data_IF_532182713750
#
_entry.id   IF_532182713750
#
_cell.length_a   1.000
_cell.length_b   1.000
_cell.length_c   1.000
_cell.angle_alpha   90.00
_cell.angle_beta   90.00
_cell.angle_gamma   90.00
#
_symmetry.space_group_name_H-M   'P 1'
#
loop_
_entity.id
_entity.type
_entity.pdbx_description
1 polymer ?
#
# COMPACT_ATOMS: atom_id res chain seq x y z
N UNK A 1 -27.11 -9.19 42.41
CA UNK A 1 -26.59 -8.30 43.25
C UNK A 1 -26.70 -7.07 41.80
N UNK A 2 -27.53 -5.89 42.74
CA UNK A 2 -27.37 -4.94 41.85
C UNK A 2 -26.31 -3.67 42.25
N UNK A 3 -25.29 -3.28 41.41
CA UNK A 3 -24.43 -1.84 41.11
C UNK A 3 -23.48 -1.93 39.84
N UNK A 4 -24.61 -1.73 38.95
CA UNK A 4 -23.89 -0.43 37.82
C UNK A 4 -23.18 -0.04 38.80
N UNK A 5 -21.75 0.34 39.03
CA UNK A 5 -20.83 1.65 39.34
C UNK A 5 -20.80 2.47 38.98
N UNK A 6 -21.91 3.65 38.70
CA UNK A 6 -21.96 4.51 38.32
C UNK A 6 -20.95 5.62 38.65
N UNK A 7 -19.47 5.67 38.04
CA UNK A 7 -18.87 6.31 38.35
C UNK A 7 -19.26 8.17 38.67
N UNK A 8 -19.62 8.39 39.91
CA UNK A 8 -19.65 9.89 39.89
C UNK A 8 -18.29 10.50 39.55
N UNK A 9 -18.31 11.65 38.62
CA UNK A 9 -17.71 12.18 37.65
C UNK A 9 -17.96 13.59 38.52
N UNK A 10 -16.87 14.22 39.39
CA UNK A 10 -16.84 15.81 40.30
C UNK A 10 -16.77 16.84 39.38
N UNK A 11 -16.35 16.34 37.92
CA UNK A 11 -16.03 17.60 37.36
C UNK A 11 -16.35 16.70 35.70
N UNK A 12 -17.93 17.40 35.41
CA UNK A 12 -18.80 16.76 33.96
C UNK A 12 -18.02 17.46 32.94
N UNK A 13 -16.85 18.36 32.95
CA UNK A 13 -16.11 18.72 31.81
C UNK A 13 -15.01 18.09 31.48
N UNK A 14 -14.36 17.82 32.41
CA UNK A 14 -12.81 17.39 32.56
C UNK A 14 -13.44 15.90 31.92
N UNK A 15 -14.05 15.22 32.92
CA UNK A 15 -14.74 13.77 32.61
C UNK A 15 -14.83 13.63 31.21
N UNK A 16 -15.90 14.84 30.31
CA UNK A 16 -16.39 14.47 28.59
C UNK A 16 -14.79 14.40 28.26
N UNK A 17 -13.98 15.48 28.48
CA UNK A 17 -12.64 15.69 28.18
C UNK A 17 -12.22 14.16 28.21
N UNK A 18 -11.76 13.33 29.24
CA UNK A 18 -11.34 11.89 29.07
C UNK A 18 -11.98 11.09 28.57
N UNK A 19 -13.46 10.98 28.65
CA UNK A 19 -14.08 9.87 27.68
C UNK A 19 -14.13 10.10 26.25
N UNK A 20 -13.92 11.16 25.60
CA UNK A 20 -13.69 11.77 24.59
C UNK A 20 -12.59 11.26 24.09
N UNK A 21 -11.53 11.66 24.96
CA UNK A 21 -9.88 11.30 24.40
C UNK A 21 -9.53 9.88 24.34
N UNK A 22 -10.18 9.32 25.48
CA UNK A 22 -10.18 7.58 25.46
C UNK A 22 -10.37 6.99 24.07
N UNK A 23 -11.86 7.24 24.03
CA UNK A 23 -12.56 6.49 22.60
C UNK A 23 -11.95 6.96 21.55
N UNK A 24 -11.47 8.28 21.15
CA UNK A 24 -10.48 8.43 20.13
C UNK A 24 -9.13 7.94 19.96
N UNK A 25 -8.05 7.82 21.10
CA UNK A 25 -7.19 7.35 21.43
C UNK A 25 -7.29 5.38 21.52
N UNK A 26 -8.24 4.82 22.01
CA UNK A 26 -8.08 3.47 22.02
C UNK A 26 -7.38 2.57 20.80
N UNK A 27 -7.96 2.90 19.53
CA UNK A 27 -6.74 2.17 18.34
C UNK A 27 -5.57 2.13 18.11
N UNK A 28 -5.05 3.80 18.78
CA UNK A 28 -3.53 3.34 18.77
C UNK A 28 -2.82 2.57 19.77
N UNK A 29 -3.57 2.01 21.25
CA UNK A 29 -2.78 1.03 21.97
C UNK A 29 -2.70 -0.16 20.90
N UNK A 30 -3.81 -0.93 20.29
CA UNK A 30 -4.18 -1.63 19.70
C UNK A 30 -3.17 -2.18 18.53
N UNK A 31 -3.17 -0.82 17.90
CA UNK A 31 -1.89 -0.70 16.84
C UNK A 31 -0.51 -1.25 17.18
N UNK A 32 0.12 -0.58 18.33
CA UNK A 32 1.10 -0.54 19.13
C UNK A 32 1.14 -2.27 19.30
N UNK A 33 0.42 -2.58 19.93
CA UNK A 33 0.36 -4.25 20.73
C UNK A 33 0.87 -5.26 19.50
N UNK A 34 0.44 -4.60 18.59
CA UNK A 34 0.37 -5.46 16.88
C UNK A 34 2.06 -5.32 16.06
N UNK A 35 2.13 -3.90 16.17
CA UNK A 35 3.89 -3.68 15.79
C UNK A 35 4.45 -3.75 16.67
N UNK A 36 4.84 -4.17 17.84
CA UNK A 36 5.59 -4.73 19.03
C UNK A 36 5.72 -6.12 18.68
N UNK A 37 4.32 -6.81 18.76
CA UNK A 37 4.29 -8.20 18.28
C UNK A 37 5.05 -8.32 16.75
N UNK A 38 4.50 -8.14 16.17
CA UNK A 38 5.88 -8.18 14.55
C UNK A 38 6.95 -8.16 14.39
N UNK A 39 7.66 -6.82 15.26
CA UNK A 39 8.86 -6.65 15.35
C UNK A 39 9.34 -7.55 16.11
N UNK A 40 8.92 -8.04 17.47
CA UNK A 40 9.80 -9.15 18.46
C UNK A 40 9.74 -10.32 17.53
N UNK A 41 8.68 -10.87 16.73
CA UNK A 41 8.39 -12.13 15.72
C UNK A 41 9.56 -11.82 14.99
N UNK A 42 10.15 -10.98 14.18
CA UNK A 42 10.80 -10.83 13.16
C UNK A 42 12.75 -10.89 13.54
N UNK A 43 12.58 -10.24 14.94
CA UNK A 43 13.82 -10.33 15.72
C UNK A 43 14.17 -11.70 16.15
N UNK A 44 13.80 -12.42 16.55
CA UNK A 44 12.64 -13.94 17.36
C UNK A 44 13.24 -14.65 16.44
N UNK A 45 12.73 -14.32 14.73
CA UNK A 45 12.97 -15.48 13.78
C UNK A 45 14.13 -15.16 13.19
N UNK A 46 15.27 -13.98 13.22
CA UNK A 46 16.20 -13.33 12.50
C UNK A 46 17.77 -14.20 13.81
N UNK A 47 17.33 -14.06 14.98
CA UNK A 47 18.47 -14.21 15.76
C UNK A 47 18.85 -15.60 15.41
N UNK A 48 20.21 -15.97 15.54
CA UNK A 48 21.58 -16.89 14.70
C UNK A 48 21.49 -17.21 13.50
N UNK A 49 20.47 -16.21 12.59
CA UNK A 49 20.50 -16.80 11.06
C UNK A 49 22.06 -15.84 10.97
N UNK A 50 23.16 -17.07 9.91
CA UNK A 50 24.31 -16.90 9.36
C UNK A 50 24.06 -16.81 8.04
N UNK A 51 23.96 -15.26 7.58
CA UNK A 51 23.68 -15.08 6.01
C UNK A 51 25.44 -14.87 5.51
N UNK A 52 25.09 -16.16 4.43
CA UNK A 52 26.75 -16.28 4.19
C UNK A 52 26.69 -15.30 3.09
N UNK A 53 27.53 -14.07 3.50
CA UNK A 53 28.03 -13.11 2.74
C UNK A 53 28.71 -13.86 1.08
N UNK A 54 27.62 -13.73 0.14
CA UNK A 54 27.73 -13.14 -1.10
C UNK A 54 28.17 -11.66 -1.10
N UNK A 55 29.46 -11.28 -1.43
CA UNK A 55 29.77 -9.57 -2.26
C UNK A 55 28.45 -9.61 -3.33
N UNK A 56 27.41 -8.99 -2.96
CA UNK A 56 26.24 -8.31 -3.60
C UNK A 56 26.66 -6.29 -3.46
N UNK A 57 27.24 -6.31 -4.62
CA UNK A 57 27.87 -4.75 -4.52
C UNK A 57 26.46 -3.72 -4.15
N UNK A 58 26.73 -3.25 -2.55
CA UNK A 58 26.14 -2.27 -1.87
C UNK A 58 26.50 -1.40 -2.79
N UNK A 59 25.26 -1.15 -4.10
CA UNK A 59 24.80 0.22 -4.47
C UNK A 59 23.21 0.85 -3.56
N UNK A 60 24.19 1.91 -3.19
CA UNK A 60 23.30 2.55 -2.22
C UNK A 60 21.48 2.91 -2.79
N UNK A 61 20.46 2.56 -2.29
CA UNK A 61 19.87 3.01 -3.58
C UNK A 61 19.24 4.74 -3.29
N UNK A 62 19.86 5.33 -4.88
CA UNK A 62 19.59 6.83 -4.42
C UNK A 62 17.94 7.16 -4.64
N UNK A 63 17.36 7.88 -3.62
CA UNK A 63 16.28 8.13 -4.50
C UNK A 63 16.36 9.62 -5.55
N UNK A 64 16.02 9.26 -6.54
CA UNK A 64 16.16 10.71 -7.00
C UNK A 64 14.60 10.41 -7.76
N UNK A 65 13.96 11.70 -7.25
CA UNK A 65 12.97 12.80 -7.98
C UNK A 65 12.85 13.05 -9.23
N UNK A 66 14.19 13.08 -10.10
CA UNK A 66 14.49 13.40 -11.64
C UNK A 66 13.21 12.57 -12.78
N UNK A 67 12.47 13.52 -12.94
CA UNK A 67 11.20 13.05 -14.04
C UNK A 67 10.28 12.43 -13.88
N UNK A 68 9.83 12.66 -12.07
CA UNK A 68 8.51 11.91 -11.92
C UNK A 68 7.58 12.99 -11.36
N UNK A 69 6.73 13.60 -11.67
CA UNK A 69 5.89 14.62 -11.81
C UNK A 69 4.19 14.33 -11.46
N UNK A 70 3.58 13.69 -12.04
CA UNK A 70 2.37 13.29 -12.11
C UNK A 70 2.00 12.44 -10.81
N UNK A 71 2.65 11.49 -10.67
CA UNK A 71 2.47 10.95 -9.29
C UNK A 71 2.40 11.16 -7.71
N UNK A 72 3.60 12.53 -7.78
CA UNK A 72 3.76 13.41 -6.40
C UNK A 72 2.35 14.32 -6.31
N UNK A 73 2.26 14.71 -7.34
CA UNK A 73 1.14 16.06 -7.73
C UNK A 73 0.00 15.54 -7.25
N UNK A 74 -0.66 14.13 -8.19
CA UNK A 74 -1.72 13.86 -7.65
C UNK A 74 -1.89 13.00 -6.21
N UNK A 75 -0.81 12.35 -6.25
CA UNK A 75 -1.08 12.13 -4.87
C UNK A 75 -0.92 13.01 -3.47
N UNK A 76 -0.18 14.16 -4.19
CA UNK A 76 0.06 15.18 -2.92
C UNK A 76 -1.60 15.90 -3.08
N UNK A 77 -2.25 15.92 -3.90
CA UNK A 77 -4.09 16.43 -3.61
C UNK A 77 -4.46 15.73 -3.04
N UNK A 78 -4.42 14.06 -3.41
CA UNK A 78 -4.83 13.29 -2.40
C UNK A 78 -4.53 13.24 -1.21
N UNK A 79 -3.95 13.29 -0.29
CA UNK A 79 -3.51 13.49 1.01
C UNK A 79 -3.94 15.10 1.33
N UNK A 80 -4.05 16.17 0.70
CA UNK A 80 -4.60 17.65 0.79
C UNK A 80 -5.97 17.32 0.73
N UNK A 81 -7.08 16.73 0.04
CA UNK A 81 -8.08 16.50 -0.01
C UNK A 81 -8.44 15.48 1.12
N UNK A 82 -7.91 14.49 1.35
CA UNK A 82 -8.34 13.81 2.40
C UNK A 82 -7.72 14.07 3.79
N UNK A 83 -7.26 14.76 4.31
CA UNK A 83 -6.88 15.57 5.82
C UNK A 83 -8.13 16.60 5.46
N UNK A 84 -8.88 17.26 4.45
CA UNK A 84 -9.41 18.34 4.86
C UNK A 84 -10.41 17.36 4.89
N UNK A 85 -11.38 15.98 4.41
CA UNK A 85 -12.63 15.52 4.25
C UNK A 85 -11.80 14.62 5.95
N UNK A 86 -11.14 14.00 6.26
CA UNK A 86 -10.32 13.75 7.98
C UNK A 86 -10.88 14.74 8.63
N UNK A 87 -10.09 16.21 8.83
CA UNK A 87 -10.71 17.15 9.59
C UNK A 87 -12.04 17.50 9.59
N UNK A 88 -12.42 17.64 8.81
CA UNK A 88 -14.49 18.06 9.01
C UNK A 88 -14.91 16.64 9.70
N UNK A 89 -14.72 15.34 9.27
CA UNK A 89 -15.22 14.28 9.80
C UNK A 89 -14.88 14.40 11.55
N UNK A 90 -14.02 14.85 11.42
CA UNK A 90 -13.17 14.23 12.68
C UNK A 90 -13.95 15.74 14.01
N UNK A 91 -14.64 16.80 13.18
CA UNK A 91 -14.66 17.98 13.92
C UNK A 91 -16.51 17.67 14.20
N UNK A 92 -16.83 17.21 12.84
CA UNK A 92 -18.59 17.32 13.19
C UNK A 92 -19.06 15.61 13.93
N UNK A 93 -18.25 14.39 14.42
CA UNK A 93 -18.22 13.40 15.06
C UNK A 93 -18.11 13.85 16.77
N UNK A 94 -17.26 14.74 16.91
CA UNK A 94 -17.21 15.29 18.00
C UNK A 94 -18.35 16.54 18.73
N UNK A 95 -18.89 16.49 17.47
CA UNK A 95 -19.96 17.42 18.24
C UNK A 95 -21.44 17.04 18.40
N UNK A 96 -22.34 17.59 18.82
CA UNK A 96 -23.25 16.94 19.75
C UNK A 96 -24.94 16.27 18.67
N UNK A 97 -24.60 16.64 17.31
CA UNK A 97 -25.37 16.01 16.18
C UNK A 97 -24.21 15.67 14.87
N UNK A 98 -24.06 14.83 14.30
CA UNK A 98 -23.20 14.48 13.22
C UNK A 98 -24.45 14.53 12.13
N UNK A 99 -23.61 15.32 11.25
CA UNK A 99 -24.74 15.43 9.99
C UNK A 99 -24.50 14.01 9.17
N UNK A 100 -25.59 13.30 8.69
CA UNK A 100 -25.33 12.40 7.41
C UNK A 100 -24.72 13.42 6.37
N UNK A 101 -24.48 14.49 5.80
CA UNK A 101 -23.79 14.46 4.71
C UNK A 101 -22.37 14.87 4.96
N UNK A 102 -21.75 14.31 6.20
CA UNK A 102 -20.48 14.26 6.49
C UNK A 102 -20.07 13.02 6.43
N UNK A 103 -20.86 11.99 6.40
CA UNK A 103 -20.44 10.24 6.23
C UNK A 103 -20.83 10.21 4.39
N UNK A 104 -21.26 10.90 4.06
CA UNK A 104 -21.44 11.15 2.58
C UNK A 104 -20.22 11.71 1.72
N UNK A 105 -19.78 12.69 2.20
CA UNK A 105 -18.64 13.10 1.95
C UNK A 105 -17.11 12.48 2.25
N UNK A 106 -17.07 11.35 3.12
CA UNK A 106 -16.06 10.67 3.72
C UNK A 106 -16.32 9.53 2.62
N UNK A 107 -17.28 8.77 2.46
CA UNK A 107 -17.41 7.76 1.65
C UNK A 107 -17.47 8.03 0.00
N UNK A 108 -17.67 9.17 -0.54
CA UNK A 108 -17.35 10.04 -1.45
C UNK A 108 -15.91 9.78 -1.78
N UNK A 109 -15.02 10.24 -0.78
CA UNK A 109 -13.13 10.44 -1.21
C UNK A 109 -13.25 8.95 -1.55
N UNK A 110 -13.51 8.19 -0.60
CA UNK A 110 -13.15 6.75 -0.69
C UNK A 110 -13.50 6.00 -2.21
N UNK A 111 -14.53 6.33 -2.85
CA UNK A 111 -15.28 5.78 -3.84
C UNK A 111 -14.37 6.34 -5.19
N UNK A 112 -14.28 7.69 -5.32
CA UNK A 112 -12.57 8.16 -5.93
C UNK A 112 -11.70 7.70 -6.16
N UNK A 113 -11.06 7.75 -4.37
CA UNK A 113 -9.82 7.17 -4.57
C UNK A 113 -9.24 5.64 -4.77
N UNK A 114 -9.96 4.69 -4.02
CA UNK A 114 -10.26 3.57 -4.44
C UNK A 114 -9.84 2.77 -5.82
N UNK A 115 -10.93 3.27 -6.63
CA UNK A 115 -10.90 2.62 -7.34
C UNK A 115 -9.24 3.29 -8.72
N UNK A 116 -8.87 4.94 -8.85
CA UNK A 116 -8.07 5.56 -9.12
C UNK A 116 -6.21 4.74 -8.55
N UNK A 117 -6.23 4.03 -7.38
CA UNK A 117 -5.19 2.73 -6.97
C UNK A 117 -5.64 2.19 -7.71
N UNK A 118 -6.41 1.41 -7.85
CA UNK A 118 -6.79 0.06 -8.29
C UNK A 118 -6.22 0.04 -9.65
N UNK A 119 -6.61 1.23 -10.71
CA UNK A 119 -6.48 1.14 -12.02
C UNK A 119 -4.52 1.39 -11.89
N UNK A 120 -4.06 2.38 -10.97
CA UNK A 120 -2.41 2.17 -10.87
C UNK A 120 -2.14 1.12 -10.55
N UNK A 121 -2.41 -0.12 -9.56
CA UNK A 121 -1.86 -1.38 -9.01
C UNK A 121 -1.96 -2.23 -10.34
N UNK A 122 -3.62 -2.38 -10.89
CA UNK A 122 -3.65 -2.92 -12.19
C UNK A 122 -2.20 -2.56 -13.29
N UNK A 123 -2.08 -1.29 -13.80
CA UNK A 123 -1.41 -1.08 -14.53
C UNK A 123 -0.09 -0.83 -14.19
N UNK A 124 0.30 -1.03 -12.99
CA UNK A 124 1.83 -1.46 -12.56
C UNK A 124 2.03 -3.17 -12.70
N UNK A 125 0.97 -3.80 -12.24
CA UNK A 125 1.49 -5.27 -12.61
C UNK A 125 1.54 -5.97 -14.23
N UNK A 126 0.60 -5.05 -15.05
CA UNK A 126 0.73 -5.11 -16.64
C UNK A 126 2.13 -4.61 -17.16
N UNK A 127 2.34 -3.80 -16.60
CA UNK A 127 3.90 -3.52 -16.88
C UNK A 127 4.62 -4.46 -16.01
N UNK A 128 5.18 -4.83 -15.28
CA UNK A 128 5.91 -5.91 -14.94
C UNK A 128 5.75 -7.12 -15.55
N UNK A 129 4.41 -7.45 -15.63
CA UNK A 129 4.18 -8.52 -16.42
C UNK A 129 5.25 -8.56 -17.77
N UNK A 130 4.75 -7.27 -18.48
CA UNK A 130 5.45 -7.15 -20.06
C UNK A 130 7.04 -6.97 -20.01
N UNK A 131 7.36 -6.73 -18.78
CA UNK A 131 8.67 -6.80 -18.79
C UNK A 131 9.15 -8.48 -18.33
N UNK A 132 9.91 -8.89 -19.03
CA UNK A 132 10.36 -9.81 -19.47
C UNK A 132 11.91 -9.43 -18.22
N UNK A 133 11.55 -9.98 -16.56
CA UNK A 133 12.38 -10.03 -16.07
C UNK A 133 12.65 -11.31 -15.63
N UNK A 134 13.58 -12.12 -15.23
CA UNK A 134 13.58 -13.62 -14.77
C UNK A 134 12.83 -13.55 -13.36
N UNK A 135 12.09 -14.05 -13.08
CA UNK A 135 11.32 -14.21 -11.51
C UNK A 135 12.76 -15.27 -10.76
N UNK A 136 12.78 -14.28 -9.16
CA UNK A 136 14.03 -14.95 -8.86
C UNK A 136 13.45 -16.21 -7.85
N UNK A 137 13.78 -17.34 -8.63
CA UNK A 137 13.60 -18.60 -7.88
C UNK A 137 14.42 -18.96 -6.87
N UNK A 138 14.95 -18.14 -5.95
CA UNK A 138 16.08 -18.24 -5.15
C UNK A 138 14.76 -17.90 -3.70
N UNK A 139 14.36 -18.59 -3.03
CA UNK A 139 13.80 -18.67 -2.20
C UNK A 139 14.53 -18.13 -0.75
N UNK A 140 14.36 -16.11 -1.01
CA UNK A 140 14.89 -15.49 0.01
C UNK A 140 13.63 -15.47 1.18
N UNK A 141 14.06 -16.34 2.49
CA UNK A 141 13.08 -16.71 3.38
C UNK A 141 12.18 -15.04 4.56
N UNK A 142 13.09 -13.78 4.07
CA UNK A 142 12.66 -12.91 4.74
C UNK A 142 11.63 -12.08 3.90
N UNK A 143 11.78 -12.45 2.45
CA UNK A 143 10.92 -12.07 1.14
C UNK A 143 9.48 -13.12 1.54
N UNK A 144 9.18 -14.02 1.76
CA UNK A 144 8.63 -14.99 2.58
C UNK A 144 7.88 -14.44 3.79
N UNK A 145 8.83 -13.95 4.40
CA UNK A 145 7.68 -13.04 5.76
C UNK A 145 6.82 -12.23 5.28
N UNK A 146 7.40 -11.28 4.51
CA UNK A 146 6.88 -9.89 4.10
C UNK A 146 5.49 -10.05 3.26
N UNK A 147 5.61 -11.15 2.33
CA UNK A 147 4.57 -11.85 1.97
C UNK A 147 3.27 -12.27 2.54
N UNK A 148 3.59 -12.82 3.92
CA UNK A 148 3.15 -13.52 4.58
C UNK A 148 2.26 -12.21 5.78
N UNK A 149 2.75 -11.51 5.89
CA UNK A 149 2.43 -10.44 7.27
C UNK A 149 1.44 -9.62 6.28
N UNK A 150 1.90 -9.39 4.92
CA UNK A 150 1.11 -8.57 3.79
C UNK A 150 -0.23 -8.97 4.06
N UNK A 151 -0.59 -10.30 3.40
CA UNK A 151 -1.46 -11.15 3.04
C UNK A 151 -2.12 -11.69 4.65
N UNK A 152 -1.86 -11.42 5.73
CA UNK A 152 -2.24 -11.56 6.72
C UNK A 152 -3.44 -10.48 7.41
N UNK A 153 -2.23 -9.33 7.24
CA UNK A 153 -2.79 -7.84 7.59
C UNK A 153 -3.85 -7.33 6.80
N UNK A 154 -4.34 -8.03 5.49
CA UNK A 154 -5.09 -7.80 4.13
C UNK A 154 -6.43 -8.42 4.41
N UNK A 155 -6.36 -9.66 5.39
CA UNK A 155 -7.50 -9.97 6.04
C UNK A 155 -8.50 -9.29 6.82
N UNK A 156 -7.84 -8.49 7.75
CA UNK A 156 -8.63 -7.81 8.54
C UNK A 156 -9.28 -6.59 7.85
N UNK A 157 -9.11 -6.06 7.20
CA UNK A 157 -10.16 -5.22 6.32
C UNK A 157 -10.77 -6.17 4.98
N UNK A 158 -10.58 -6.88 4.70
CA UNK A 158 -11.31 -7.68 3.58
C UNK A 158 -12.32 -8.24 4.67
N UNK A 159 -12.37 -9.13 5.88
CA UNK A 159 -13.03 -9.42 6.14
C UNK A 159 -13.88 -8.40 6.95
N UNK A 160 -13.96 -7.45 7.53
CA UNK A 160 -14.56 -6.20 7.86
C UNK A 160 -15.64 -5.63 6.10
N UNK A 161 -15.21 -5.51 5.22
CA UNK A 161 -15.75 -5.49 4.18
C UNK A 161 -16.54 -6.45 3.98
N UNK A 162 -16.43 -7.33 3.71
CA UNK A 162 -17.56 -8.81 3.58
C UNK A 162 -18.92 -8.42 4.49
N UNK A 163 -18.25 -8.72 5.55
CA UNK A 163 -19.47 -8.42 7.05
C UNK A 163 -20.50 -7.10 6.67
N UNK A 164 -19.79 -6.49 6.42
CA UNK A 164 -20.47 -4.93 5.78
C UNK A 164 -21.23 -5.32 4.79
N UNK A 165 -20.90 -5.30 3.22
CA UNK A 165 -21.43 -6.07 2.57
C UNK A 165 -22.88 -7.09 2.97
N UNK A 166 -23.09 -8.30 3.90
CA UNK A 166 -23.51 -9.17 4.11
C UNK A 166 -24.49 -8.37 4.67
N UNK A 167 -24.38 -7.62 5.76
CA UNK A 167 -25.51 -6.27 6.62
C UNK A 167 -26.33 -5.56 5.74
N UNK A 168 -25.29 -5.21 4.57
CA UNK A 168 -25.91 -3.65 3.82
C UNK A 168 -26.93 -4.77 2.99
N UNK A 169 -26.38 -5.93 2.35
CA UNK A 169 -27.68 -6.44 1.23
C UNK A 169 -28.90 -7.03 2.01
N UNK A 170 -28.89 -7.62 2.63
CA UNK A 170 -29.54 -7.94 4.14
C UNK A 170 -30.51 -7.01 4.35
N UNK A 171 -30.34 -6.10 4.38
CA UNK A 171 -31.24 -4.51 5.21
C UNK A 171 -32.17 -4.04 4.16
N UNK A 172 -31.26 -2.74 4.11
CA UNK A 172 -32.25 -2.41 2.35
C UNK A 172 -31.09 -1.38 1.33
N UNK A 173 -31.20 -1.61 0.41
CA UNK A 173 -29.73 -1.28 -0.57
C UNK A 173 -29.80 0.32 -1.07
N UNK A 174 -31.35 0.62 -0.62
CA UNK A 174 -32.00 1.60 -1.47
C UNK A 174 -31.85 3.20 -0.98
N UNK A 175 -31.11 3.06 0.27
CA UNK A 175 -30.48 4.84 0.62
C UNK A 175 -29.32 4.77 -0.11
N UNK A 176 -29.16 6.09 -0.07
CA UNK A 176 -27.72 6.56 -0.89
C UNK A 176 -26.96 6.17 0.13
N UNK A 177 -26.64 6.43 1.29
CA UNK A 177 -25.64 6.08 2.41
C UNK A 177 -24.71 4.77 2.05
N UNK A 178 -26.09 4.09 2.02
CA UNK A 178 -26.01 2.63 2.64
C UNK A 178 -25.45 1.77 0.97
N UNK A 179 -25.95 2.60 -0.41
CA UNK A 179 -25.27 2.11 -1.39
C UNK A 179 -23.97 3.01 -1.44
N UNK A 180 -23.82 3.97 -0.76
CA UNK A 180 -22.22 4.34 -0.97
C UNK A 180 -21.21 3.51 -0.15
N UNK A 181 -21.91 3.52 1.32
CA UNK A 181 -21.26 2.25 2.12
C UNK A 181 -20.69 0.75 1.28
N UNK A 182 -21.87 0.03 0.37
CA UNK A 182 -21.49 -0.91 -0.57
C UNK A 182 -20.34 -1.12 -1.29
N UNK A 183 -20.63 0.19 -2.13
CA UNK A 183 -19.89 0.66 -3.18
C UNK A 183 -18.63 0.36 -2.69
N UNK A 184 -17.91 1.41 -1.53
CA UNK A 184 -16.98 1.03 -0.20
C UNK A 184 -16.20 -0.34 -0.43
N UNK A 185 -17.25 -1.03 0.47
CA UNK A 185 -16.46 -2.27 0.64
C UNK A 185 -16.36 -3.06 -0.06
N UNK A 186 -17.26 -2.94 -1.45
CA UNK A 186 -16.77 -4.07 -2.37
C UNK A 186 -15.43 -3.30 -3.31
N UNK A 187 -15.37 -1.97 -3.68
CA UNK A 187 -14.17 -1.49 -3.86
C UNK A 187 -12.74 -1.86 -3.10
N UNK A 188 -12.87 -1.36 -1.66
CA UNK A 188 -11.95 -2.03 -0.76
C UNK A 188 -11.63 -3.42 -0.55
N UNK A 189 -12.27 -3.98 -0.92
CA UNK A 189 -12.08 -5.81 -1.10
C UNK A 189 -10.74 -5.67 -2.58
N UNK A 190 -11.59 -5.03 -3.84
CA UNK A 190 -10.74 -5.09 -5.27
C UNK A 190 -9.54 -4.25 -4.82
N UNK A 191 -9.46 -3.29 -3.92
CA UNK A 191 -8.41 -2.07 -3.99
C UNK A 191 -7.15 -3.14 -3.47
N UNK A 192 -7.83 -3.87 -2.28
CA UNK A 192 -6.73 -4.53 -1.41
C UNK A 192 -6.11 -5.98 -2.30
N UNK A 193 -6.95 -6.47 -2.81
CA UNK A 193 -6.26 -7.31 -3.76
C UNK A 193 -5.79 -6.82 -5.14
N UNK A 194 -5.61 -6.02 -5.80
CA UNK A 194 -5.02 -5.68 -6.88
C UNK A 194 -3.53 -4.73 -6.04
N UNK A 195 -3.79 -4.12 -5.03
CA UNK A 195 -2.22 -3.63 -4.11
C UNK A 195 -1.60 -4.80 -4.22
N UNK A 196 -2.17 -5.56 -3.46
CA UNK A 196 -1.40 -7.54 -3.08
C UNK A 196 -0.88 -7.81 -3.88
N UNK A 197 -1.67 -8.35 -5.01
CA UNK A 197 -0.79 -8.39 -6.64
C UNK A 197 0.53 -7.84 -6.98
N UNK A 198 0.50 -6.34 -7.17
CA UNK A 198 1.31 -5.96 -7.58
C UNK A 198 2.95 -5.36 -6.77
N UNK A 199 2.24 -5.46 -5.42
CA UNK A 199 3.04 -5.48 -4.22
C UNK A 199 4.16 -6.55 -4.34
N UNK A 200 3.53 -7.65 -4.25
CA UNK A 200 4.05 -8.91 -4.15
C UNK A 200 4.75 -8.88 -5.76
N UNK A 201 4.44 -8.85 -6.59
CA UNK A 201 5.25 -9.24 -7.42
C UNK A 201 6.23 -8.07 -8.04
N UNK A 202 6.12 -6.59 -7.64
CA UNK A 202 7.13 -6.23 -7.89
C UNK A 202 8.36 -6.15 -6.85
N UNK A 203 8.59 -6.89 -5.45
CA UNK A 203 9.24 -7.57 -4.42
C UNK A 203 9.54 -8.79 -4.81
N UNK A 204 9.33 -9.27 -5.78
CA UNK A 204 9.79 -10.59 -6.76
C UNK A 204 10.48 -10.52 -7.66
N UNK A 205 11.24 -9.32 -8.15
CA UNK A 205 11.72 -9.39 -9.55
C UNK A 205 13.13 -8.95 -9.28
N UNK A 206 13.96 -9.58 -9.87
CA UNK A 206 15.34 -9.30 -9.72
C UNK A 206 15.83 -7.67 -10.39
N UNK A 207 16.92 -7.18 -9.63
CA UNK A 207 17.62 -6.41 -10.56
C UNK A 207 18.32 -6.89 -11.41
N UNK A 208 17.90 -6.85 -12.89
CA UNK A 208 18.71 -7.23 -14.29
C UNK A 208 19.58 -5.68 -14.03
N UNK A 209 20.80 -5.78 -13.22
CA UNK A 209 21.82 -4.47 -13.91
C UNK A 209 22.39 -5.43 -15.57
N UNK A 210 22.52 -4.09 -16.72
CA UNK A 210 22.56 -4.17 -17.70
C UNK A 210 24.39 -5.22 -17.46
N UNK A 211 24.30 -6.55 -17.95
CA UNK A 211 25.44 -7.47 -17.82
C UNK A 211 26.93 -6.65 -18.51
N UNK A 212 26.48 -5.53 -19.02
CA UNK A 212 27.90 -4.87 -19.78
C UNK A 212 28.39 -3.25 -19.23
N UNK A 213 28.66 -3.80 -18.08
CA UNK A 213 29.38 -2.62 -17.34
C UNK A 213 30.66 -3.16 -16.16
N UNK A 214 30.83 -4.37 -15.76
CA UNK A 214 31.97 -5.08 -15.24
C UNK A 214 32.33 -6.08 -15.52
N UNK A 215 32.29 -6.75 -16.30
CA UNK A 215 32.96 -7.91 -17.04
C UNK A 215 33.54 -7.84 -18.51
N UNK A 216 32.46 -7.24 -19.02
CA UNK A 216 33.08 -7.04 -20.30
C UNK A 216 34.51 -5.88 -20.42
N UNK A 217 34.46 -5.05 -20.24
CA UNK A 217 35.47 -4.02 -19.84
C UNK A 217 37.04 -4.83 -19.38
N UNK A 218 36.71 -6.27 -19.19
CA UNK A 218 38.53 -7.04 -18.88
C UNK A 218 38.76 -8.08 -19.95
N UNK A 219 37.56 -8.61 -20.56
CA UNK A 219 37.66 -9.22 -21.54
C UNK A 219 37.91 -8.86 -23.03
N UNK A 220 37.12 -7.56 -22.87
CA UNK A 220 37.59 -7.26 -24.50
C UNK A 220 39.19 -6.64 -25.24
N UNK A 221 39.61 -6.62 -23.99
CA UNK A 221 40.90 -6.10 -24.10
C UNK A 221 42.05 -6.80 -24.50
N UNK A 222 41.64 -8.07 -23.99
CA UNK A 222 42.30 -9.29 -24.25
C UNK A 222 42.11 -10.03 -25.90
N UNK A 223 40.68 -9.85 -26.45
CA UNK A 223 40.20 -10.51 -27.86
C UNK A 223 40.04 -9.33 -28.64
N UNK A 224 40.31 -7.90 -28.66
CA UNK A 224 40.82 -6.90 -29.72
C UNK A 224 41.95 -7.22 -30.05
N UNK A 225 43.04 -7.88 -29.61
CA UNK A 225 44.24 -8.31 -29.97
C UNK A 225 44.61 -8.98 -31.59
N UNK A 226 43.49 -10.08 -31.67
CA UNK A 226 43.25 -11.56 -32.46
C UNK A 226 42.67 -11.22 -33.86
N UNK A 227 41.42 -9.85 -33.50
CA UNK A 227 40.26 -10.42 -34.88
C UNK A 227 40.50 -8.97 -35.76
N UNK A 228 41.53 -8.81 -36.00
CA UNK A 228 41.41 -7.90 -36.59
C UNK A 228 41.53 -8.07 -38.10
N UNK A 229 40.77 -8.99 -38.46
CA UNK A 229 41.05 -9.68 -40.17
C UNK A 229 39.51 -9.83 -40.93
N UNK A 230 39.63 -9.04 -41.86
CA UNK A 230 38.60 -8.72 -42.74
C UNK A 230 37.11 -9.28 -42.79
N UNK A 231 35.99 -8.04 -42.26
CA UNK A 231 34.82 -7.91 -42.49
C UNK A 231 34.52 -6.78 -43.33
N UNK A 232 33.28 -6.86 -44.60
CA UNK A 232 33.33 -5.84 -45.08
C UNK A 232 32.56 -4.26 -44.55
N UNK A 233 33.46 -3.30 -44.41
CA UNK A 233 33.14 -2.49 -43.42
C UNK A 233 31.31 -1.35 -43.92
N UNK A 234 31.38 -1.71 -44.86
CA UNK A 234 29.59 -1.32 -45.33
C UNK A 234 29.01 -2.21 -44.64
N UNK A 235 28.72 -3.22 -44.69
CA UNK A 235 27.59 -4.35 -44.02
C UNK A 235 27.56 -4.07 -42.43
N UNK A 236 28.97 -4.15 -42.30
CA UNK A 236 28.95 -3.84 -40.66
C UNK A 236 28.58 -2.51 -40.39
N UNK A 237 28.67 -1.78 -41.08
CA UNK A 237 28.39 -0.38 -40.71
C UNK A 237 27.01 -0.43 -40.36
N UNK A 238 25.90 -1.17 -41.21
CA UNK A 238 24.32 -1.29 -41.47
C UNK A 238 23.98 -1.75 -40.94
N UNK A 239 24.54 -3.07 -39.85
CA UNK A 239 23.83 -3.79 -39.09
C UNK A 239 24.18 -3.46 -37.89
N UNK A 240 25.60 -2.34 -37.77
CA UNK A 240 25.12 -1.80 -36.16
C UNK A 240 24.35 -0.44 -36.20
N UNK A 241 24.31 0.16 -37.15
CA UNK A 241 23.09 1.06 -36.82
C UNK A 241 21.75 0.46 -36.91
N UNK A 242 21.34 -0.87 -37.40
CA UNK A 242 20.07 -1.31 -36.91
C UNK A 242 20.16 -1.98 -35.75
N UNK A 243 20.93 -2.53 -35.32
CA UNK A 243 21.48 -2.81 -33.92
C UNK A 243 21.16 -1.52 -32.90
N UNK A 244 22.34 -0.75 -33.02
CA UNK A 244 21.59 0.95 -32.13
C UNK A 244 20.51 1.19 -32.61
N UNK A 245 20.25 1.35 -33.46
CA UNK A 245 18.29 2.00 -33.80
C UNK A 245 17.45 1.25 -33.02
N UNK A 246 17.68 -0.36 -32.96
CA UNK A 246 17.20 -1.30 -32.00
C UNK A 246 17.32 -0.55 -30.68
N UNK A 247 18.10 -0.89 -30.27
CA UNK A 247 18.78 -0.80 -28.93
C UNK A 247 18.25 0.53 -28.16
N UNK A 248 18.26 1.81 -29.05
CA UNK A 248 17.47 2.80 -28.45
C UNK A 248 16.30 3.05 -28.31
N UNK A 249 15.86 2.10 -29.54
CA UNK A 249 14.15 2.02 -29.39
C UNK A 249 13.73 1.16 -27.92
N UNK A 250 14.45 0.07 -27.87
CA UNK A 250 14.30 -0.98 -26.52
C UNK A 250 14.66 -0.25 -25.32
N UNK A 251 16.16 1.13 -25.28
CA UNK A 251 16.59 1.06 -23.85
C UNK A 251 15.88 2.69 -23.72
N UNK A 252 15.08 3.28 -24.89
CA UNK A 252 13.66 4.55 -24.46
C UNK A 252 12.36 3.74 -23.90
N UNK A 253 11.92 2.74 -24.72
CA UNK A 253 10.84 2.34 -23.92
C UNK A 253 10.87 0.98 -22.58
N UNK A 254 12.34 0.96 -22.38
CA UNK A 254 12.64 0.36 -21.03
C UNK A 254 12.51 1.42 -19.71
N UNK A 255 12.93 2.54 -20.08
CA UNK A 255 13.10 3.75 -19.39
C UNK A 255 11.27 4.58 -19.17
N UNK A 256 10.58 4.68 -20.07
CA UNK A 256 9.17 5.11 -19.75
C UNK A 256 8.39 3.93 -18.55
N UNK A 257 8.25 2.78 -19.10
CA UNK A 257 7.78 1.81 -18.36
C UNK A 257 8.13 2.08 -16.63
N UNK A 258 9.59 2.53 -16.66
CA UNK A 258 10.30 2.48 -15.33
C UNK A 258 9.80 3.62 -14.54
N UNK A 259 9.98 4.98 -15.64
CA UNK A 259 8.91 5.96 -15.41
C UNK A 259 7.72 5.92 -15.07
N UNK A 260 7.20 5.56 -15.45
CA UNK A 260 5.58 5.33 -15.19
C UNK A 260 5.07 3.98 -13.76
N UNK A 261 5.94 3.65 -13.31
CA UNK A 261 6.11 2.77 -12.43
C UNK A 261 6.44 3.16 -11.43
N UNK A 262 7.55 4.71 -11.58
CA UNK A 262 7.93 5.17 -10.49
C UNK A 262 6.91 5.84 -10.29
N UNK A 263 6.02 7.08 -11.37
CA UNK A 263 5.01 7.64 -10.81
C UNK A 263 3.67 7.16 -10.53
N UNK A 264 3.64 5.59 -10.36
CA UNK A 264 2.65 4.92 -9.85
C UNK A 264 2.67 4.69 -8.82
N UNK A 265 4.01 4.07 -8.26
CA UNK A 265 4.41 3.46 -7.18
C UNK A 265 4.45 4.59 -5.96
N UNK A 266 5.07 6.00 -6.45
CA UNK A 266 4.57 7.41 -5.26
C UNK A 266 3.53 7.28 -5.38
N UNK A 267 2.51 7.86 -6.11
CA UNK A 267 1.14 7.77 -5.96
C UNK A 267 0.64 7.39 -4.79
N UNK A 268 0.73 5.73 -5.38
CA UNK A 268 0.43 4.50 -4.08
C UNK A 268 0.56 4.59 -2.53
N UNK A 269 2.24 5.15 -2.49
CA UNK A 269 2.45 5.85 -1.48
C UNK A 269 1.61 6.50 -0.82
N UNK A 270 1.40 7.57 -1.46
CA UNK A 270 1.16 8.57 -0.74
C UNK A 270 -0.54 8.18 -0.53
N UNK A 271 -0.72 7.58 -1.12
CA UNK A 271 -2.66 7.51 -1.18
C UNK A 271 -2.71 6.32 0.56
N UNK A 272 -1.68 5.55 0.47
CA UNK A 272 -1.28 4.74 1.50
C UNK A 272 -0.84 5.14 2.49
N UNK A 273 -0.73 6.42 2.50
CA UNK A 273 -0.25 7.42 3.46
C UNK A 273 -1.32 7.91 4.15
N UNK A 274 -2.24 8.12 3.33
CA UNK A 274 -3.79 9.08 3.62
C UNK A 274 -4.80 8.36 4.13
N UNK A 275 -4.35 6.91 3.98
CA UNK A 275 -5.44 6.03 4.28
C UNK A 275 -5.09 5.13 5.20
N UNK A 276 -3.64 5.14 5.68
CA UNK A 276 -3.57 4.86 6.86
C UNK A 276 -3.66 5.72 8.14
N UNK A 277 -3.52 7.41 7.90
CA UNK A 277 -3.92 7.96 9.18
C UNK A 277 -5.42 8.25 9.42
N UNK A 278 -6.64 8.09 8.50
CA UNK A 278 -7.94 8.18 8.43
C UNK A 278 -9.11 7.24 9.28
N UNK A 279 -8.02 5.81 9.32
CA UNK A 279 -8.46 4.87 10.21
C UNK A 279 -8.00 4.60 11.64
N UNK A 280 -6.91 5.51 11.86
CA UNK A 280 -5.92 5.00 13.66
C UNK A 280 -6.62 6.02 14.60
N UNK A 281 -7.78 7.30 14.31
CA UNK A 281 -8.12 7.46 15.59
C UNK A 281 -9.95 7.20 15.64
N UNK A 282 -10.23 6.80 16.56
CA UNK A 282 -11.33 6.31 17.11
C UNK A 282 -12.77 6.89 16.48
N UNK A 283 -14.08 6.21 16.85
CA UNK A 283 -15.23 6.84 16.22
C UNK A 283 -15.12 7.05 14.19
N UNK A 284 -14.44 5.44 14.25
CA UNK A 284 -14.83 4.98 12.58
C UNK A 284 -16.13 5.15 12.47
N UNK A 285 -16.63 5.60 10.83
CA UNK A 285 -17.60 5.55 10.26
C UNK A 285 -18.67 4.38 10.33
N UNK A 286 -17.86 3.34 10.27
CA UNK A 286 -18.50 2.05 9.49
C UNK A 286 -18.86 1.25 10.95
N UNK A 287 -18.82 1.94 12.13
CA UNK A 287 -18.85 1.93 13.68
C UNK A 287 -20.30 2.57 13.75
N UNK A 288 -19.83 3.98 13.61
CA UNK A 288 -20.66 5.29 13.93
C UNK A 288 -22.13 5.76 12.96
N UNK A 289 -22.27 5.18 12.10
CA UNK A 289 -23.11 4.84 10.67
C UNK A 289 -24.53 4.27 11.45
N UNK A 290 -23.65 3.15 12.46
CA UNK A 290 -25.20 2.43 13.06
C UNK A 290 -25.68 0.97 12.61
N UNK A 291 -25.57 1.16 11.49
CA UNK A 291 -26.14 0.04 10.63
C UNK A 291 -25.84 -0.91 10.94
N UNK A 292 -24.75 -1.50 10.91
CA UNK A 292 -23.52 -3.00 11.27
C UNK A 292 -24.39 -3.46 12.62
N UNK A 293 -24.28 -2.16 13.26
CA UNK A 293 -24.84 -2.46 15.04
C UNK A 293 -25.82 -3.12 14.70
N UNK A 294 -26.78 -2.37 14.08
CA UNK A 294 -27.97 -2.66 14.34
C UNK A 294 -28.45 -4.56 14.11
N UNK A 295 -27.92 -4.34 12.74
CA UNK A 295 -27.67 -6.14 12.47
C UNK A 295 -26.85 -6.87 13.40
N UNK A 296 -25.63 -6.67 13.67
CA UNK A 296 -24.78 -7.93 14.34
C UNK A 296 -25.04 -7.84 15.62
N UNK A 297 -25.18 -6.41 16.42
CA UNK A 297 -25.39 -6.45 17.85
C UNK A 297 -24.03 -5.70 17.97
N UNK A 298 -24.44 -4.63 19.25
CA UNK A 298 -23.24 -4.17 19.37
C UNK A 298 -21.90 -5.01 19.81
N UNK A 299 -21.68 -5.87 20.96
CA UNK A 299 -20.68 -6.75 21.16
C UNK A 299 -19.78 -7.32 20.15
N UNK A 300 -20.53 -7.68 18.81
CA UNK A 300 -20.22 -8.80 17.63
C UNK A 300 -19.14 -7.98 16.58
N UNK A 301 -20.24 -6.72 16.75
CA UNK A 301 -19.77 -5.51 15.58
C UNK A 301 -18.27 -4.85 16.08
N UNK A 302 -18.19 -4.23 17.30
CA UNK A 302 -17.52 -4.22 18.12
C UNK A 302 -16.03 -5.22 17.84
N UNK A 303 -16.44 -6.18 17.93
CA UNK A 303 -15.14 -7.08 18.04
C UNK A 303 -14.92 -7.13 16.82
N UNK A 304 -15.54 -7.13 15.58
CA UNK A 304 -15.10 -7.74 14.16
C UNK A 304 -14.20 -5.88 13.77
N UNK A 305 -14.71 -5.10 14.30
CA UNK A 305 -14.00 -3.56 13.93
C UNK A 305 -12.52 -3.88 14.75
N UNK A 306 -12.83 -3.64 16.05
CA UNK A 306 -11.37 -3.18 16.78
C UNK A 306 -10.15 -4.86 16.47
N UNK A 307 -10.54 -6.16 15.83
CA UNK A 307 -9.95 -6.79 15.09
C UNK A 307 -9.24 -6.36 13.86
N UNK A 308 -10.34 -5.87 12.63
CA UNK A 308 -9.68 -5.67 11.34
C UNK A 308 -9.64 -4.20 11.25
N UNK A 309 -9.73 -3.32 11.84
CA UNK A 309 -9.03 -1.88 11.83
C UNK A 309 -7.41 -2.04 12.17
N UNK A 310 -6.72 -2.24 13.16
CA UNK A 310 -5.84 -2.83 13.32
C UNK A 310 -5.27 -3.25 12.41
N UNK A 311 -5.22 -4.67 12.06
CA UNK A 311 -4.51 -5.46 10.89
C UNK A 311 -4.93 -4.06 9.65
N UNK A 312 -5.89 -3.24 9.43
CA UNK A 312 -5.71 -2.79 8.36
C UNK A 312 -4.85 -1.12 8.30
N UNK A 313 -4.47 -0.57 9.42
CA UNK A 313 -3.23 -0.13 9.41
C UNK A 313 -2.40 -0.64 9.43
N UNK A 314 -1.67 -1.67 10.60
CA UNK A 314 -0.93 -2.64 10.01
C UNK A 314 -0.45 -2.59 8.47
N UNK A 315 -1.82 -3.01 7.38
CA UNK A 315 -1.34 -3.63 6.21
C UNK A 315 -0.80 -1.78 5.29
N UNK A 316 -1.86 -0.82 5.64
CA UNK A 316 -1.02 0.39 4.90
C UNK A 316 0.24 0.24 5.23
N UNK A 317 0.87 0.46 6.71
CA UNK A 317 2.19 0.99 6.96
C UNK A 317 3.04 -0.28 6.40
N UNK A 318 2.69 -1.07 6.02
CA UNK A 318 3.86 -2.31 5.65
C UNK A 318 3.63 -2.36 4.37
N UNK A 319 2.27 -1.58 3.71
CA UNK A 319 2.01 -1.47 1.97
C UNK A 319 3.17 -0.44 1.55
N UNK A 320 3.43 0.74 2.76
CA UNK A 320 4.08 2.22 2.24
C UNK A 320 5.87 1.32 2.27
N UNK A 321 6.10 0.70 2.67
CA UNK A 321 7.62 0.13 2.58
C UNK A 321 7.58 -0.90 1.73
N UNK A 322 6.57 -1.78 0.94
CA UNK A 322 6.43 -2.49 -0.16
C UNK A 322 6.98 -1.75 -1.18
N UNK A 323 5.65 -0.44 -1.21
CA UNK A 323 5.34 0.24 -2.36
C UNK A 323 7.26 0.88 -2.56
N UNK A 324 7.63 1.79 -1.12
CA UNK A 324 9.32 2.57 -1.21
C UNK A 324 10.20 1.44 -2.41
N UNK A 325 10.08 0.18 -1.61
CA UNK A 325 10.91 -0.88 -2.02
C UNK A 325 10.83 -0.59 -3.63
N UNK A 326 9.78 -0.87 -4.02
CA UNK A 326 9.39 -1.16 -5.52
C UNK A 326 9.39 0.49 -6.51
N UNK A 327 9.10 1.51 -5.49
CA UNK A 327 10.01 3.00 -6.16
C UNK A 327 11.41 2.71 -6.65
N UNK A 328 11.92 2.47 -5.58
CA UNK A 328 13.66 2.62 -5.38
C UNK A 328 13.84 1.11 -6.54
N UNK A 329 13.46 0.28 -6.91
CA UNK A 329 13.97 -0.70 -7.65
C UNK A 329 13.54 -0.31 -9.16
N UNK A 330 12.12 0.07 -9.42
CA UNK A 330 11.42 0.66 -10.64
C UNK A 330 13.07 1.59 -11.40
#
# INVERSE_FOLDING_TARGET
GNETTLCTCPNTTICKVFQKGYILLYPFNTEYCLVCCSVLYVMWKNVGRRISHHHIPHTKPKFKLQGVVFGPLLGTSAVIIGACVFMMYQIQVTSLVPSRQVFVIYYSYYIVLLPLMSVGAVIGTIIHALEKKELDTLKNPTRSLDVVLLMGAALGQIGMSYFSIVALVATDPRDLLNSLALSYSVLLIFQNITQNVFVIDGLHRRRITPPGKEEDTKEEWNREAYSQRRVSVLELGQEIRKASLSYIHTYSHLSWKRRVLREISFFLVLCNIILWVMPTFGAHPLFENGMERSFYGYSTWFVIVNFGLPLGVFYRMHSVGGLLEVYVTA
#
